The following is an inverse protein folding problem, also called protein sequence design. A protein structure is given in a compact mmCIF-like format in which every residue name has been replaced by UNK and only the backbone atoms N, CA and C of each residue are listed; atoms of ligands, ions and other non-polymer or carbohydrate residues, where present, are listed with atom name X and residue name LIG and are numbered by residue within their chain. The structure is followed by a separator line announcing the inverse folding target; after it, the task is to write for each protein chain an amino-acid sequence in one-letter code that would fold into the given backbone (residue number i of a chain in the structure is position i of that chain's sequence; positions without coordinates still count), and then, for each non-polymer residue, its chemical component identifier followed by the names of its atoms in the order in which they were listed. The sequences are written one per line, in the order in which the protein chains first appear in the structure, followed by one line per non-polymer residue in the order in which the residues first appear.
data_IF_784058505301
#
_entry.id   IF_784058505301
#
_cell.length_a   1.000
_cell.length_b   1.000
_cell.length_c   1.000
_cell.angle_alpha   90.00
_cell.angle_beta   90.00
_cell.angle_gamma   90.00
#
_symmetry.space_group_name_H-M   'P 1'
#
loop_
_entity.id
_entity.type
_entity.pdbx_description
1 polymer ?
#
# COMPACT_ATOMS: atom_id res chain seq x y z
N UNK A 1 -26.54 13.82 -41.85
CA UNK A 1 -25.39 13.71 -41.45
C UNK A 1 -25.00 13.60 -40.58
N UNK A 2 -25.21 12.69 -39.70
CA UNK A 2 -24.74 12.30 -38.10
C UNK A 2 -23.29 12.42 -38.13
N UNK A 3 -22.97 13.43 -37.22
CA UNK A 3 -21.50 13.61 -36.59
C UNK A 3 -21.42 12.52 -35.81
N UNK A 4 -20.26 11.41 -35.48
CA UNK A 4 -19.57 10.74 -34.85
C UNK A 4 -19.61 11.34 -33.66
N UNK A 5 -20.11 10.39 -32.56
CA UNK A 5 -19.62 10.74 -31.22
C UNK A 5 -18.43 10.39 -30.84
N UNK A 6 -17.29 11.32 -30.18
CA UNK A 6 -15.96 11.31 -29.90
C UNK A 6 -16.28 10.34 -28.29
N UNK A 7 -16.34 9.52 -28.44
CA UNK A 7 -16.38 8.30 -27.40
C UNK A 7 -14.95 8.05 -27.22
N UNK A 8 -14.55 9.12 -25.95
CA UNK A 8 -12.76 9.03 -25.09
C UNK A 8 -13.05 8.05 -24.40
N UNK A 9 -12.43 6.57 -25.10
CA UNK A 9 -12.84 5.76 -23.37
C UNK A 9 -12.13 5.89 -22.59
N UNK A 10 -12.35 5.86 -21.53
CA UNK A 10 -11.66 6.05 -20.35
C UNK A 10 -10.40 5.16 -20.32
N UNK A 11 -8.88 5.59 -20.37
CA UNK A 11 -7.82 5.35 -20.11
C UNK A 11 -7.81 4.58 -19.01
N UNK A 12 -8.03 3.64 -18.92
CA UNK A 12 -7.73 2.39 -17.61
C UNK A 12 -6.20 2.23 -17.42
N UNK A 13 -5.79 2.92 -16.55
CA UNK A 13 -4.68 2.95 -15.85
C UNK A 13 -4.73 1.68 -15.72
N UNK A 14 -3.48 0.91 -15.99
CA UNK A 14 -2.83 -0.36 -15.77
C UNK A 14 -2.84 -0.57 -14.05
N UNK A 15 -3.21 -1.58 -13.62
CA UNK A 15 -3.24 -1.92 -11.89
C UNK A 15 -1.75 -1.37 -11.53
N UNK A 16 -1.87 -0.46 -10.19
CA UNK A 16 -0.22 -0.11 -9.48
C UNK A 16 0.09 -1.34 -8.61
N UNK A 17 1.65 -1.40 -9.35
CA UNK A 17 2.45 -2.10 -8.71
C UNK A 17 3.17 -1.73 -7.85
N UNK A 18 3.79 -2.29 -6.60
CA UNK A 18 4.52 -2.54 -5.50
C UNK A 18 5.65 -3.81 -5.17
N UNK A 19 6.60 -4.04 -6.16
CA UNK A 19 7.16 -5.61 -6.13
C UNK A 19 6.24 -6.75 -7.03
N UNK A 20 6.21 -7.54 -6.07
CA UNK A 20 4.93 -8.62 -6.37
C UNK A 20 4.08 -8.53 -6.30
N UNK A 21 3.39 -7.50 -6.13
CA UNK A 21 1.98 -6.83 -5.24
C UNK A 21 1.32 -6.42 -6.30
N UNK A 22 -0.11 -6.59 -6.41
CA UNK A 22 -0.95 -5.54 -7.69
C UNK A 22 -1.22 -5.06 -6.55
N UNK A 23 -1.14 -4.03 -6.36
CA UNK A 23 -2.47 -2.66 -5.45
C UNK A 23 -3.72 -2.56 -6.26
N UNK A 24 -4.55 -2.76 -4.80
CA UNK A 24 -6.04 -2.77 -5.69
C UNK A 24 -6.47 -1.68 -4.07
N UNK A 25 -8.08 -1.65 -3.78
CA UNK A 25 -8.51 -0.70 -2.95
C UNK A 25 -7.95 -0.39 -1.61
N UNK A 26 -8.29 1.02 -1.53
CA UNK A 26 -7.59 1.70 -0.42
C UNK A 26 -8.71 0.50 0.77
N UNK A 27 -8.24 0.30 1.75
CA UNK A 27 -8.56 -0.26 3.46
C UNK A 27 -8.74 0.57 4.27
N UNK A 28 -7.94 2.23 4.63
CA UNK A 28 -8.02 2.72 5.41
C UNK A 28 -7.13 4.19 5.43
N UNK A 29 -7.33 5.17 5.90
CA UNK A 29 -6.80 6.48 5.76
C UNK A 29 -6.38 7.07 7.02
N UNK A 30 -4.86 7.20 7.01
CA UNK A 30 -4.67 7.89 8.82
C UNK A 30 -4.14 9.44 7.94
N UNK A 31 -3.30 9.75 8.84
CA UNK A 31 -2.83 11.07 8.60
C UNK A 31 -1.21 11.42 7.85
N UNK A 32 -0.69 10.27 8.08
CA UNK A 32 0.96 9.97 7.19
C UNK A 32 0.55 8.69 6.60
N UNK A 33 -0.43 8.35 6.01
CA UNK A 33 -0.39 6.77 5.41
C UNK A 33 -1.54 6.38 5.22
N UNK A 34 -1.46 5.85 4.11
CA UNK A 34 -2.48 4.90 3.84
C UNK A 34 -3.02 3.59 3.41
N UNK A 35 -3.38 2.80 3.99
CA UNK A 35 -3.52 1.38 4.15
C UNK A 35 -4.22 0.75 2.50
N UNK A 36 -3.40 -0.01 1.75
CA UNK A 36 -4.11 -0.84 0.82
C UNK A 36 -3.88 -1.94 0.86
N UNK A 37 -5.46 -2.87 0.41
CA UNK A 37 -5.25 -4.19 -0.04
C UNK A 37 -4.63 -4.32 -1.15
N UNK A 38 -3.80 -5.22 -1.31
CA UNK A 38 -3.03 -5.85 -2.44
C UNK A 38 -3.22 -7.15 -2.83
N UNK A 39 -2.58 -7.95 -3.46
CA UNK A 39 -2.33 -9.26 -3.77
C UNK A 39 -1.13 -9.56 -4.03
N UNK A 40 -0.50 -10.73 -3.68
CA UNK A 40 1.04 -11.12 -4.36
C UNK A 40 0.47 -12.01 -5.57
N UNK A 41 0.91 -11.82 -6.32
CA UNK A 41 0.71 -12.13 -7.68
C UNK A 41 0.70 -13.76 -8.02
N UNK A 42 2.17 -14.26 -7.16
CA UNK A 42 2.30 -15.96 -7.27
C UNK A 42 1.11 -16.41 -6.39
N UNK A 43 1.31 -16.32 -5.03
CA UNK A 43 0.84 -17.01 -3.98
C UNK A 43 -0.52 -16.47 -3.63
N UNK A 44 -1.05 -15.87 -4.60
CA UNK A 44 -2.43 -15.13 -4.43
C UNK A 44 -2.87 -14.82 -3.48
N UNK A 45 -2.09 -14.27 -2.44
CA UNK A 45 -2.05 -14.27 -0.91
C UNK A 45 -2.73 -12.73 -1.19
N UNK A 46 -3.46 -12.24 -0.24
CA UNK A 46 -4.19 -10.95 -0.10
C UNK A 46 -3.68 -10.49 1.16
N UNK A 47 -2.59 -9.03 0.95
CA UNK A 47 -2.01 -8.28 2.62
C UNK A 47 -2.14 -6.92 2.33
N UNK A 48 -2.43 -6.46 3.67
CA UNK A 48 -2.65 -5.11 3.56
C UNK A 48 -1.14 -4.28 3.22
N UNK A 49 -1.02 -3.49 2.90
CA UNK A 49 0.05 -2.10 2.62
C UNK A 49 -0.02 -1.21 3.14
N UNK A 50 0.68 -0.76 3.77
CA UNK A 50 0.64 0.73 5.06
C UNK A 50 1.76 1.39 4.37
N UNK A 51 1.39 2.38 3.27
CA UNK A 51 1.83 3.33 2.04
C UNK A 51 2.20 4.59 3.46
N UNK A 52 3.02 4.93 3.38
CA UNK A 52 4.05 5.99 4.41
C UNK A 52 4.25 7.20 3.74
N UNK A 53 3.97 8.46 3.27
CA UNK A 53 4.39 9.60 2.81
C UNK A 53 5.57 10.07 3.92
N UNK A 54 6.91 9.59 3.80
CA UNK A 54 8.33 10.45 4.26
C UNK A 54 8.05 11.82 4.38
N UNK A 55 7.75 12.60 3.32
CA UNK A 55 7.64 14.26 2.93
C UNK A 55 6.74 14.68 3.74
N UNK A 56 5.69 13.84 4.87
CA UNK A 56 5.38 14.83 5.72
C UNK A 56 5.14 14.29 6.66
N UNK A 57 6.26 13.31 7.05
CA UNK A 57 7.15 13.20 8.26
C UNK A 57 7.92 14.49 9.12
N UNK A 58 8.22 14.48 10.29
CA UNK A 58 8.56 15.18 11.35
C UNK A 58 9.67 14.37 11.98
N UNK A 59 10.67 14.51 12.48
CA UNK A 59 11.65 13.62 13.01
C UNK A 59 10.94 12.58 14.14
N UNK A 60 10.05 13.02 14.91
CA UNK A 60 9.39 12.61 15.95
C UNK A 60 8.24 11.00 15.14
N UNK A 61 7.65 11.51 14.83
CA UNK A 61 6.98 10.73 13.82
C UNK A 61 7.79 9.64 12.46
N UNK A 62 8.98 10.10 12.78
CA UNK A 62 9.79 9.11 12.00
C UNK A 62 9.92 8.03 12.50
N UNK A 63 10.69 8.84 13.84
CA UNK A 63 11.41 7.76 15.10
C UNK A 63 9.98 6.57 15.78
N UNK A 64 8.49 7.32 15.54
CA UNK A 64 7.70 6.41 15.90
C UNK A 64 7.42 5.33 15.16
N UNK A 65 7.96 5.55 13.46
CA UNK A 65 7.58 4.56 12.49
C UNK A 65 8.52 3.07 12.58
N UNK A 66 9.96 4.15 13.00
CA UNK A 66 11.16 3.21 13.29
C UNK A 66 10.34 1.86 14.26
N UNK A 67 9.98 2.83 15.39
CA UNK A 67 9.59 1.86 16.29
C UNK A 67 8.35 0.73 16.40
N UNK A 68 7.88 1.57 15.84
CA UNK A 68 6.10 0.60 15.17
C UNK A 68 6.98 -0.67 14.53
N UNK A 69 7.85 -0.60 13.41
CA UNK A 69 8.47 -1.54 12.31
C UNK A 69 9.56 -2.74 13.27
N UNK A 70 10.44 -2.24 14.65
CA UNK A 70 10.77 -2.91 15.55
C UNK A 70 9.80 -3.61 16.22
N UNK A 71 9.06 -3.10 16.82
CA UNK A 71 7.89 -3.96 17.99
C UNK A 71 7.31 -5.01 16.59
N UNK A 72 6.74 -4.54 15.76
CA UNK A 72 6.28 -5.93 14.97
C UNK A 72 7.37 -7.02 14.14
N UNK A 73 8.54 -6.99 13.78
CA UNK A 73 9.78 -7.43 13.76
C UNK A 73 9.73 -8.32 14.86
N UNK A 74 9.07 -8.32 16.34
CA UNK A 74 9.31 -8.98 17.31
C UNK A 74 8.12 -9.99 17.57
N UNK A 75 6.96 -9.66 16.74
CA UNK A 75 5.62 -10.23 17.17
C UNK A 75 5.88 -11.34 16.62
N UNK A 76 5.13 -12.60 16.86
CA UNK A 76 4.88 -13.86 15.91
C UNK A 76 3.85 -14.69 17.13
N UNK A 77 2.35 -14.33 16.65
CA UNK A 77 1.44 -15.07 17.53
C UNK A 77 0.19 -14.92 16.76
N UNK A 78 -0.33 -16.13 16.89
CA UNK A 78 -1.63 -16.36 15.89
C UNK A 78 -2.80 -15.21 16.11
N UNK A 79 -2.72 -14.27 16.83
CA UNK A 79 -3.62 -13.40 17.08
C UNK A 79 -3.18 -11.67 17.07
N UNK A 80 -1.96 -11.39 16.70
CA UNK A 80 -1.79 -10.58 16.20
C UNK A 80 -0.66 -10.23 14.56
N UNK A 81 -1.03 -8.94 14.18
CA UNK A 81 -0.83 -8.77 13.04
C UNK A 81 0.60 -9.15 12.53
N UNK A 82 1.18 -10.22 11.40
CA UNK A 82 2.35 -10.28 11.48
C UNK A 82 2.85 -9.40 10.25
N UNK A 83 4.19 -8.58 10.34
CA UNK A 83 5.25 -7.97 9.20
C UNK A 83 5.47 -9.19 8.59
N UNK A 84 5.45 -8.88 7.23
CA UNK A 84 6.06 -9.88 6.19
C UNK A 84 6.99 -9.15 5.38
N UNK A 85 6.74 -7.76 5.09
CA UNK A 85 7.99 -7.27 4.20
C UNK A 85 8.09 -5.85 4.62
N UNK A 86 9.16 -4.86 4.95
CA UNK A 86 9.48 -3.51 4.64
C UNK A 86 10.39 -3.44 3.83
N UNK A 87 9.75 -2.39 2.45
CA UNK A 87 10.36 -2.11 1.81
C UNK A 87 10.44 -0.44 1.73
N UNK A 88 11.75 0.15 1.24
CA UNK A 88 12.16 1.51 1.04
C UNK A 88 11.93 1.81 -0.56
N UNK A 89 10.91 2.84 -0.88
CA UNK A 89 11.55 3.21 -2.04
C UNK A 89 12.29 4.67 -2.27
N UNK A 90 13.02 4.59 -2.97
CA UNK A 90 14.19 5.91 -2.64
C UNK A 90 13.33 7.43 -3.23
#
# INVERSE_FOLDING_TARGET
MVMPDNHQKPMVRGPVRVGFYDIERTLGKGNFAVVKLARHRITKTEVAIKIIDKSQLDAVNLEKIYREVQIMKMLDHPHIIKLYQVSRSS
#
